data_IF_787369564346
#
_entry.id   IF_787369564346
#
_cell.length_a   1.000
_cell.length_b   1.000
_cell.length_c   1.000
_cell.angle_alpha   90.00
_cell.angle_beta   90.00
_cell.angle_gamma   90.00
#
_symmetry.space_group_name_H-M   'P 1'
#
loop_
_entity.id
_entity.type
_entity.pdbx_description
1 polymer ?
#
# COMPACT_ATOMS: atom_id res chain seq x y z
N UNK A 1 -3.61 41.96 -22.85
CA UNK A 1 -4.29 41.15 -21.89
C UNK A 1 -3.19 40.00 -22.01
N UNK A 2 -2.09 39.34 -21.53
CA UNK A 2 -2.07 37.70 -21.20
C UNK A 2 -2.32 37.55 -19.91
N UNK A 3 -3.02 36.40 -20.93
CA UNK A 3 -3.23 34.74 -20.37
C UNK A 3 -2.17 34.48 -18.88
N UNK A 4 -2.31 34.14 -17.81
CA UNK A 4 -1.71 33.65 -17.18
C UNK A 4 -2.09 32.20 -16.28
N UNK A 5 -2.49 31.45 -16.84
CA UNK A 5 -3.18 29.92 -16.71
C UNK A 5 -1.71 29.61 -15.87
N UNK A 6 -1.65 29.59 -14.77
CA UNK A 6 -0.49 29.42 -13.54
C UNK A 6 -1.12 27.81 -13.73
N UNK A 7 -0.93 27.14 -14.37
CA UNK A 7 -0.76 25.35 -14.35
C UNK A 7 -0.27 25.17 -12.82
N UNK A 8 -1.14 25.16 -11.51
CA UNK A 8 -1.13 24.20 -10.42
C UNK A 8 -1.09 23.03 -10.53
N UNK A 9 0.26 23.10 -11.13
CA UNK A 9 0.92 21.09 -11.48
C UNK A 9 1.75 21.12 -10.45
N UNK A 10 1.97 21.56 -9.38
CA UNK A 10 2.89 20.74 -8.32
C UNK A 10 2.46 19.28 -8.51
N UNK A 11 3.34 18.10 -9.06
CA UNK A 11 3.04 17.21 -8.30
C UNK A 11 3.60 17.25 -7.20
N UNK A 12 2.89 16.47 -6.02
CA UNK A 12 3.06 16.52 -4.59
C UNK A 12 4.56 15.78 -4.63
N UNK A 13 5.69 17.06 -4.17
CA UNK A 13 6.56 16.48 -3.51
C UNK A 13 7.02 14.98 -2.80
N UNK A 14 7.03 14.24 -3.60
CA UNK A 14 7.35 12.50 -2.63
C UNK A 14 8.35 12.61 -2.02
N UNK A 15 8.21 12.86 -1.05
CA UNK A 15 9.55 12.97 0.21
C UNK A 15 9.18 12.10 0.96
N UNK A 16 10.33 10.60 0.67
CA UNK A 16 11.21 10.24 1.61
C UNK A 16 10.39 9.06 2.23
N UNK A 17 10.66 7.83 1.66
CA UNK A 17 9.83 6.58 1.89
C UNK A 17 8.86 6.28 0.88
N UNK A 18 9.00 5.79 -0.47
CA UNK A 18 7.82 5.26 -1.47
C UNK A 18 8.31 3.59 -0.99
N UNK A 19 7.74 3.30 -0.20
CA UNK A 19 6.93 1.80 0.63
C UNK A 19 6.70 1.66 -1.52
N UNK A 20 7.56 0.44 -2.00
CA UNK A 20 7.51 0.63 -3.16
C UNK A 20 6.02 -0.39 -3.84
N UNK A 21 5.40 0.60 -3.64
CA UNK A 21 3.84 0.14 -4.11
C UNK A 21 3.84 0.66 -5.66
N UNK A 22 4.18 0.09 -6.11
CA UNK A 22 4.53 0.07 -7.32
C UNK A 22 3.53 -0.36 -8.39
N UNK A 23 2.41 -1.40 -8.05
CA UNK A 23 1.08 -1.47 -8.94
C UNK A 23 0.03 -1.22 -8.48
N UNK A 24 0.10 -0.33 -9.62
CA UNK A 24 -1.83 0.42 -9.79
C UNK A 24 -2.24 -0.82 -11.03
N UNK A 25 -2.88 -1.91 -9.85
CA UNK A 25 -3.75 -2.43 -10.37
C UNK A 25 -4.86 -2.70 -9.26
N UNK A 26 -6.10 -2.40 -10.07
CA UNK A 26 -7.08 -2.14 -9.66
C UNK A 26 -7.67 -3.67 -9.01
N UNK A 27 -7.94 -4.27 -7.72
CA UNK A 27 -8.51 -5.91 -7.65
C UNK A 27 -9.48 -6.35 -8.57
N UNK A 28 -10.14 -5.78 -8.75
CA UNK A 28 -11.13 -5.92 -10.02
C UNK A 28 -10.49 -6.82 -10.91
N UNK A 29 -9.32 -6.66 -11.65
CA UNK A 29 -8.71 -7.01 -12.92
C UNK A 29 -7.67 -8.36 -12.20
N UNK A 30 -8.00 -8.87 -11.32
CA UNK A 30 -6.98 -10.08 -10.68
C UNK A 30 -8.69 -11.07 -10.85
N UNK A 31 -8.65 -12.28 -11.63
CA UNK A 31 -9.18 -13.16 -11.29
C UNK A 31 -8.87 -13.63 -9.70
N UNK A 32 -9.80 -14.34 -9.16
CA UNK A 32 -10.33 -14.95 -8.02
C UNK A 32 -8.75 -15.94 -7.66
N UNK A 33 -8.35 -16.76 -8.25
CA UNK A 33 -7.12 -17.52 -8.41
C UNK A 33 -5.91 -16.66 -7.82
N UNK A 34 -5.63 -15.43 -8.59
CA UNK A 34 -4.86 -14.38 -8.16
C UNK A 34 -4.89 -13.39 -6.59
N UNK A 35 -6.37 -13.16 -6.91
CA UNK A 35 -6.55 -12.86 -5.10
C UNK A 35 -6.38 -13.56 -4.40
N UNK A 36 -6.60 -14.89 -4.07
CA UNK A 36 -6.31 -16.37 -2.92
C UNK A 36 -4.98 -16.29 -2.89
N UNK A 37 -4.13 -16.12 -4.16
CA UNK A 37 -2.06 -16.20 -3.97
C UNK A 37 -2.07 -15.36 -3.22
N UNK A 38 -2.55 -13.52 -3.40
CA UNK A 38 -2.24 -12.32 -2.78
C UNK A 38 -2.81 -12.50 -1.60
N UNK A 39 -3.84 -13.11 -0.91
CA UNK A 39 -4.16 -13.29 0.42
C UNK A 39 -3.41 -14.19 0.91
N UNK A 40 -2.90 -15.36 0.32
CA UNK A 40 -2.04 -16.22 1.03
C UNK A 40 -0.61 -15.63 1.20
N UNK A 41 -0.09 -15.14 0.25
CA UNK A 41 1.67 -14.38 0.45
C UNK A 41 1.27 -13.02 1.56
N UNK A 42 0.33 -12.01 1.72
CA UNK A 42 0.21 -11.62 2.81
C UNK A 42 0.08 -12.13 4.00
N UNK A 43 -0.54 -13.41 3.96
CA UNK A 43 -0.51 -14.09 5.43
C UNK A 43 0.66 -14.84 5.24
N UNK A 44 1.39 -15.45 4.76
CA UNK A 44 2.78 -15.76 5.13
C UNK A 44 4.04 -14.63 5.41
N UNK A 45 3.62 -13.56 4.78
CA UNK A 45 4.58 -12.51 4.70
C UNK A 45 4.45 -11.68 6.26
N UNK A 46 5.59 -11.84 6.97
CA UNK A 46 5.29 -11.64 8.31
C UNK A 46 5.20 -9.88 8.79
N UNK A 47 5.59 -9.02 7.81
CA UNK A 47 5.30 -7.91 7.81
C UNK A 47 3.78 -7.28 7.91
N UNK A 48 3.29 -7.61 6.41
CA UNK A 48 2.17 -7.50 6.32
C UNK A 48 1.25 -7.64 6.95
N UNK A 49 1.05 -9.14 7.23
CA UNK A 49 0.67 -9.70 8.41
C UNK A 49 0.06 -8.83 9.62
N UNK A 50 1.54 -8.27 9.92
CA UNK A 50 1.54 -7.19 11.07
C UNK A 50 1.05 -6.08 10.90
N UNK A 51 1.04 -5.46 9.57
CA UNK A 51 0.09 -4.22 8.96
C UNK A 51 -1.29 -4.46 8.87
N UNK A 52 -1.63 -5.82 9.02
CA UNK A 52 -3.26 -6.33 8.82
C UNK A 52 -3.39 -6.08 9.91
N UNK A 53 -2.97 -6.29 11.27
CA UNK A 53 -3.21 -6.12 12.33
C UNK A 53 -3.07 -4.60 13.00
N UNK A 54 -2.55 -4.34 12.52
CA UNK A 54 -2.53 -2.58 13.22
C UNK A 54 -3.49 -1.88 12.20
N UNK A 55 -3.54 -1.91 10.81
CA UNK A 55 -5.08 -1.61 10.47
C UNK A 55 -6.18 -2.03 10.82
N UNK A 56 -6.67 -3.21 11.55
CA UNK A 56 -7.96 -3.95 12.40
C UNK A 56 -7.94 -3.24 13.31
N UNK A 57 -6.62 -3.34 14.59
CA UNK A 57 -6.92 -3.28 15.64
C UNK A 57 -6.85 -1.63 16.07
N UNK A 58 -6.01 -1.05 15.19
CA UNK A 58 -5.59 0.69 15.04
C UNK A 58 -4.31 0.95 15.04
N UNK A 59 -3.76 1.85 14.56
CA UNK A 59 -2.58 2.54 14.77
C UNK A 59 -2.13 2.89 15.97
N UNK A 60 -0.92 2.55 16.62
CA UNK A 60 -0.53 2.97 18.35
C UNK A 60 -0.19 4.54 18.26
N UNK A 61 -0.15 5.15 19.00
CA UNK A 61 -0.16 6.22 19.24
C UNK A 61 1.04 6.95 18.71
N UNK A 62 2.43 6.13 18.47
CA UNK A 62 3.90 6.69 17.88
C UNK A 62 4.47 5.48 17.15
N UNK A 63 4.85 5.97 15.85
CA UNK A 63 5.74 5.29 14.83
C UNK A 63 6.55 4.52 15.30
N UNK A 64 7.28 4.97 16.55
CA UNK A 64 8.21 4.13 17.33
C UNK A 64 7.70 2.89 17.74
N UNK A 65 6.56 2.81 18.40
CA UNK A 65 6.08 1.53 18.77
C UNK A 65 5.50 0.26 17.39
N UNK A 66 6.00 0.95 16.41
CA UNK A 66 6.01 0.01 15.15
C UNK A 66 7.24 -0.44 15.05
N UNK A 67 6.93 -1.64 14.50
CA UNK A 67 8.62 -2.57 14.23
C UNK A 67 9.20 -1.49 12.65
N UNK A 68 10.38 -1.51 12.21
CA UNK A 68 10.99 -0.74 12.19
C UNK A 68 10.80 -1.17 10.14
N UNK A 69 9.91 -2.22 9.94
CA UNK A 69 9.34 -2.66 9.07
C UNK A 69 8.29 -1.85 8.29
N UNK A 70 7.57 -1.79 9.17
CA UNK A 70 6.04 -1.00 9.36
C UNK A 70 5.98 0.53 9.66
N UNK A 71 7.22 1.19 10.33
CA UNK A 71 7.48 2.30 10.01
C UNK A 71 7.13 3.54 8.85
N UNK A 72 7.68 2.97 7.71
CA UNK A 72 6.58 3.71 6.38
C UNK A 72 5.78 3.65 6.24
N UNK A 73 4.68 2.78 6.71
CA UNK A 73 3.37 2.55 6.67
C UNK A 73 2.51 3.81 6.92
N UNK A 74 3.17 4.09 8.56
CA UNK A 74 3.06 4.77 9.30
C UNK A 74 2.47 6.20 8.64
N UNK A 75 2.80 6.33 8.02
CA UNK A 75 3.10 7.84 7.06
C UNK A 75 1.63 7.82 6.61
N UNK A 76 1.04 6.90 5.55
CA UNK A 76 -0.22 6.22 4.63
C UNK A 76 -1.14 5.52 5.55
N UNK A 77 -1.22 5.69 7.22
CA UNK A 77 -2.24 5.05 7.72
C UNK A 77 -3.40 5.18 7.86
N UNK A 78 -3.50 6.57 7.15
CA UNK A 78 -5.02 7.17 6.74
C UNK A 78 -5.78 6.73 5.33
N UNK A 79 -4.71 6.97 4.72
CA UNK A 79 -5.03 6.07 3.71
C UNK A 79 -5.09 4.53 3.06
N UNK A 80 -4.53 3.88 4.59
CA UNK A 80 -4.47 2.15 4.40
C UNK A 80 -5.38 1.61 4.71
N UNK A 81 -5.92 0.89 4.34
CA UNK A 81 -7.36 -0.08 4.42
C UNK A 81 -6.83 -1.56 4.26
N UNK A 82 -7.80 -2.73 4.90
CA UNK A 82 -7.83 -3.61 4.79
C UNK A 82 -9.15 -4.64 3.93
N UNK A 83 -8.72 -4.80 2.56
CA UNK A 83 -10.55 -5.96 2.71
C UNK A 83 -9.89 -7.20 2.17
N UNK A 84 -10.58 -8.43 2.70
CA UNK A 84 -10.20 -10.04 2.47
C UNK A 84 -9.15 -10.78 2.67
N UNK A 85 -8.48 -9.62 3.68
CA UNK A 85 -7.11 -9.77 4.22
C UNK A 85 -5.97 -9.47 2.89
N UNK A 86 -6.22 -8.61 2.42
CA UNK A 86 -5.17 -8.13 1.20
C UNK A 86 -5.41 -6.30 1.68
N UNK A 87 -3.61 -6.04 1.67
CA UNK A 87 -3.44 -4.41 2.41
C UNK A 87 -4.34 -3.67 0.83
N UNK A 88 -4.67 -2.54 1.14
CA UNK A 88 -5.28 -1.50 -0.13
C UNK A 88 -4.49 0.01 0.63
N UNK A 89 -3.73 1.10 -0.38
CA UNK A 89 -3.52 2.40 -0.15
C UNK A 89 -4.13 2.95 -1.12
N UNK A 90 -5.46 3.53 -0.56
CA UNK A 90 -6.05 4.37 -1.55
C UNK A 90 -6.93 3.19 -1.87
N UNK A 91 -6.61 3.94 -4.01
CA UNK A 91 -6.53 2.74 -4.80
C UNK A 91 -6.00 1.72 -5.25
N UNK A 92 -5.14 1.99 -4.31
CA UNK A 92 -3.55 0.40 -4.95
C UNK A 92 -3.80 -0.33 -3.81
N UNK A 93 -3.35 -1.94 -4.31
CA UNK A 93 -2.89 -2.86 -3.32
C UNK A 93 -1.81 -2.94 -3.41
N UNK A 94 -1.44 -3.54 -2.27
CA UNK A 94 -0.10 -3.87 -1.32
C UNK A 94 0.41 -5.33 -2.16
N UNK A 95 1.05 -5.18 -3.02
CA UNK A 95 1.31 -6.40 -3.51
C UNK A 95 2.85 -7.20 -2.75
N UNK A 96 2.21 -8.70 -2.56
CA UNK A 96 3.87 -8.62 -1.78
C UNK A 96 5.31 -9.19 -2.44
N UNK A 97 6.27 -8.97 -2.24
CA UNK A 97 7.34 -8.57 -3.53
C UNK A 97 7.54 -10.35 -3.94
N UNK A 98 6.89 -11.45 -3.97
CA UNK A 98 6.57 -12.75 -4.23
C UNK A 98 6.20 -12.08 -5.84
N UNK A 99 4.73 -11.83 -5.47
CA UNK A 99 3.70 -12.14 -6.63
C UNK A 99 4.34 -10.73 -7.66
N UNK A 100 5.14 -9.46 -7.21
CA UNK A 100 5.68 -8.65 -7.87
C UNK A 100 6.20 -9.20 -9.25
N UNK A 101 6.86 -10.36 -9.12
CA UNK A 101 7.40 -10.81 -10.05
C UNK A 101 6.63 -11.64 -10.85
N UNK A 102 5.19 -12.29 -10.37
CA UNK A 102 4.51 -13.01 -11.31
C UNK A 102 3.63 -12.01 -12.11
N UNK A 103 3.81 -10.53 -11.34
CA UNK A 103 2.33 -10.12 -11.89
C UNK A 103 3.17 -8.50 -12.67
N UNK A 104 4.42 -8.47 -13.00
CA UNK A 104 5.05 -8.00 -13.98
C UNK A 104 6.36 -8.34 -14.81
N UNK A 105 5.59 -9.67 -15.05
CA UNK A 105 6.10 -10.43 -16.16
C UNK A 105 4.58 -10.92 -17.27
#
# INVERSE_FOLDING_TARGET
MVISDALSRLPNQRKNGDIPLDLRIDLINFGTQKQDALRKETSQDPCLRALCQVITTGWPGTCKELPTDLRPFWTYRDELGMADGVIFKGRQVLIPKPLQADILN
#
